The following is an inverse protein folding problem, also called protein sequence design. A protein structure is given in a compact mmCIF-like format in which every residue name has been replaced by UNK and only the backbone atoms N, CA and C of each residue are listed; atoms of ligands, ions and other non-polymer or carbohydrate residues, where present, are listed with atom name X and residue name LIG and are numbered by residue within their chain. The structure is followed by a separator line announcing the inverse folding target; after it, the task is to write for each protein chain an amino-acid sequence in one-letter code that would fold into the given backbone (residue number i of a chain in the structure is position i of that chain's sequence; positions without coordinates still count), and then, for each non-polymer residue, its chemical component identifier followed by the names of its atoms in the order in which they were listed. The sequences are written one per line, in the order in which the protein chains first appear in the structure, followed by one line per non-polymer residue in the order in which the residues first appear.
data_IF_838425302895
#
_entry.id   IF_838425302895
#
_cell.length_a   1.000
_cell.length_b   1.000
_cell.length_c   1.000
_cell.angle_alpha   90.00
_cell.angle_beta   90.00
_cell.angle_gamma   90.00
#
_symmetry.space_group_name_H-M   'P 1'
#
loop_
_entity.id
_entity.type
_entity.pdbx_description
1 polymer ?
#
# COMPACT_ATOMS: atom_id res chain seq x y z
N UNK A 1 5.54 36.17 13.63
CA UNK A 1 6.98 35.27 14.25
C UNK A 1 5.26 34.42 14.86
N UNK A 2 5.48 33.82 14.08
CA UNK A 2 3.90 32.83 14.38
C UNK A 2 4.03 31.74 15.88
N UNK A 3 3.35 31.76 16.93
CA UNK A 3 3.46 32.04 17.82
C UNK A 3 3.04 29.97 17.70
N UNK A 4 4.06 29.44 17.67
CA UNK A 4 3.57 27.53 18.05
C UNK A 4 2.95 27.90 19.23
N UNK A 5 1.30 27.25 19.17
CA UNK A 5 0.39 27.14 20.08
C UNK A 5 0.76 25.53 19.84
N UNK A 6 1.95 24.69 21.14
CA UNK A 6 1.64 23.92 21.32
C UNK A 6 0.41 23.57 22.01
N UNK A 7 -1.02 22.72 21.32
CA UNK A 7 -1.62 22.23 21.83
C UNK A 7 -1.27 21.02 22.64
N UNK A 8 -1.28 21.50 24.15
CA UNK A 8 -0.76 20.00 25.21
C UNK A 8 -1.26 19.22 24.80
N UNK A 9 -0.02 18.00 24.66
CA UNK A 9 -0.12 17.24 24.14
C UNK A 9 0.04 16.50 22.96
N UNK A 10 -0.01 17.27 21.98
CA UNK A 10 0.42 17.03 20.09
C UNK A 10 2.59 17.14 20.18
N UNK A 11 2.62 16.33 19.22
CA UNK A 11 4.05 16.48 18.84
C UNK A 11 4.30 18.06 17.80
N UNK A 12 5.36 18.17 17.65
CA UNK A 12 5.37 20.06 17.05
C UNK A 12 4.87 19.43 15.37
N UNK A 13 4.10 20.55 14.86
CA UNK A 13 3.78 20.22 13.45
C UNK A 13 5.00 19.95 12.19
N UNK A 14 6.10 20.96 12.64
CA UNK A 14 7.27 20.90 11.81
C UNK A 14 8.13 19.62 11.92
N UNK A 15 8.00 19.04 13.32
CA UNK A 15 8.54 18.09 13.37
C UNK A 15 7.74 16.37 12.29
N UNK A 16 6.50 16.34 12.76
CA UNK A 16 5.67 15.58 12.57
C UNK A 16 5.68 15.42 10.80
N UNK A 17 5.50 16.82 10.25
CA UNK A 17 6.00 16.67 8.74
C UNK A 17 6.74 16.32 8.24
N UNK A 18 8.14 16.60 8.66
CA UNK A 18 9.41 15.85 8.63
C UNK A 18 9.72 14.86 8.61
N UNK A 19 9.08 14.46 9.75
CA UNK A 19 9.30 12.70 9.75
C UNK A 19 8.24 11.84 9.05
N UNK A 20 7.10 12.28 8.65
CA UNK A 20 6.38 11.87 7.50
C UNK A 20 7.42 12.01 6.50
N UNK A 21 7.17 13.25 5.92
CA UNK A 21 8.25 13.45 4.78
C UNK A 21 9.52 12.20 4.27
N UNK A 22 10.35 12.17 5.51
CA UNK A 22 11.56 11.51 5.48
C UNK A 22 11.13 9.80 5.69
N UNK A 23 9.95 9.38 5.96
CA UNK A 23 9.20 8.06 6.36
C UNK A 23 9.42 7.25 4.42
N UNK A 24 9.63 6.12 4.19
CA UNK A 24 9.71 5.31 3.28
C UNK A 24 8.14 5.34 2.97
N UNK A 25 7.44 4.60 1.94
CA UNK A 25 6.21 4.31 2.02
C UNK A 25 5.65 2.81 1.90
N UNK A 26 7.11 2.27 2.04
CA UNK A 26 6.70 0.50 2.65
C UNK A 26 5.95 0.20 4.12
N UNK A 27 6.63 1.49 5.18
CA UNK A 27 5.95 1.08 6.56
C UNK A 27 4.60 1.57 6.00
N UNK A 28 4.46 2.61 5.73
CA UNK A 28 2.72 3.35 5.41
C UNK A 28 1.79 2.37 5.09
N UNK A 29 2.20 1.79 3.51
CA UNK A 29 1.38 1.01 2.70
C UNK A 29 1.50 -0.89 4.27
N UNK A 30 2.31 -0.81 4.27
CA UNK A 30 2.28 -2.60 5.46
C UNK A 30 1.07 -1.72 6.39
N UNK A 31 1.45 -1.14 6.61
CA UNK A 31 -0.01 -0.59 8.01
C UNK A 31 -1.15 -0.56 7.11
N UNK A 32 -1.47 0.11 6.38
CA UNK A 32 -2.86 -0.01 5.74
C UNK A 32 -3.29 -1.19 5.33
N UNK A 33 -2.23 -2.25 4.29
CA UNK A 33 -2.51 -3.45 4.11
C UNK A 33 -2.93 -4.38 5.52
N UNK A 34 -2.27 -4.02 6.36
CA UNK A 34 -2.88 -4.85 7.89
C UNK A 34 -4.06 -4.62 8.09
N UNK A 35 -4.77 -3.73 7.62
CA UNK A 35 -6.02 -3.53 7.92
C UNK A 35 -7.02 -3.85 6.51
N UNK A 36 -5.94 -3.95 5.46
CA UNK A 36 -7.39 -4.57 4.03
C UNK A 36 -7.52 -6.05 4.00
N UNK A 37 -9.01 -5.41 3.28
CA UNK A 37 -9.36 -7.23 2.97
C UNK A 37 -10.61 -7.04 1.44
N UNK A 38 -9.72 -7.55 0.29
CA UNK A 38 -10.05 -7.41 -0.87
C UNK A 38 -11.75 -7.85 -1.10
N UNK A 39 -12.60 -7.26 -1.64
CA UNK A 39 -13.96 -7.10 -1.62
C UNK A 39 -14.97 -6.79 -0.20
N UNK A 40 -13.95 -6.72 0.88
CA UNK A 40 -14.40 -6.59 2.05
C UNK A 40 -14.18 -5.42 2.99
N UNK A 41 -12.82 -4.84 3.12
CA UNK A 41 -12.44 -3.73 3.73
C UNK A 41 -11.64 -3.11 3.19
N UNK A 42 -11.41 -1.60 3.13
CA UNK A 42 -10.65 -0.83 2.97
C UNK A 42 -9.08 -0.20 4.19
N UNK A 43 -8.37 -0.98 3.58
CA UNK A 43 -7.53 -0.38 5.00
C UNK A 43 -6.37 0.61 5.11
N UNK A 44 -6.44 1.18 6.16
CA UNK A 44 -6.09 2.35 6.74
C UNK A 44 -4.71 2.79 6.98
N UNK A 45 -4.22 3.53 7.15
CA UNK A 45 -2.76 3.75 7.74
C UNK A 45 -2.99 4.99 8.07
N UNK A 46 -3.40 5.30 9.01
CA UNK A 46 -3.33 6.44 10.25
C UNK A 46 -2.64 6.91 10.93
N UNK A 47 -1.66 8.33 11.30
CA UNK A 47 -0.31 8.66 11.89
C UNK A 47 -1.19 9.21 13.57
N UNK A 48 -0.87 8.86 14.97
CA UNK A 48 -1.02 9.24 15.67
C UNK A 48 -0.28 10.62 16.08
N UNK A 49 -0.87 11.67 16.10
CA UNK A 49 -0.42 12.90 16.24
C UNK A 49 0.19 13.12 18.05
N UNK A 50 0.21 12.43 18.75
CA UNK A 50 0.75 12.33 19.97
C UNK A 50 1.88 11.59 20.22
N UNK A 51 1.69 10.41 19.50
CA UNK A 51 2.89 9.65 19.85
C UNK A 51 3.56 9.29 18.20
N UNK A 52 2.91 10.12 17.16
CA UNK A 52 3.90 9.65 15.90
C UNK A 52 4.06 8.38 14.93
N UNK A 53 3.13 7.48 15.93
CA UNK A 53 3.49 6.12 15.61
C UNK A 53 2.39 6.24 14.37
N UNK A 54 2.54 4.89 13.14
CA UNK A 54 1.54 4.92 12.33
C UNK A 54 0.41 3.78 12.78
N UNK A 55 -1.07 3.74 12.80
CA UNK A 55 -1.67 2.17 13.17
C UNK A 55 -2.82 2.29 11.84
N UNK A 56 -3.12 1.07 11.76
CA UNK A 56 -3.67 0.47 11.06
C UNK A 56 -5.20 0.59 11.55
N UNK A 57 -6.04 0.49 10.63
CA UNK A 57 -7.50 0.29 10.72
C UNK A 57 -8.02 -0.13 9.56
N UNK A 58 -9.17 -0.86 9.56
CA UNK A 58 -9.82 -1.33 8.61
C UNK A 58 -11.56 -0.85 8.50
N UNK A 59 -11.98 -0.76 7.56
CA UNK A 59 -13.19 0.38 7.45
C UNK A 59 -13.70 0.02 6.16
N UNK A 60 -15.50 0.64 6.15
CA UNK A 60 -15.81 0.19 4.71
C UNK A 60 -15.32 1.28 3.52
N UNK A 61 -15.56 0.90 2.01
CA UNK A 61 -15.15 1.62 1.42
C UNK A 61 -16.16 2.72 1.26
N UNK A 62 -15.11 4.08 0.86
CA UNK A 62 -15.26 5.61 0.68
C UNK A 62 -15.64 5.98 2.09
N UNK A 63 -15.48 5.49 3.58
CA UNK A 63 -15.67 6.03 4.69
C UNK A 63 -13.76 6.05 5.17
N UNK A 64 -13.02 6.34 4.41
CA UNK A 64 -11.75 6.32 4.57
C UNK A 64 -10.71 7.44 5.49
N UNK A 65 -11.40 8.67 4.97
CA UNK A 65 -11.56 10.10 5.35
C UNK A 65 -11.47 10.54 6.70
N UNK A 66 -12.98 9.66 6.94
CA UNK A 66 -13.62 9.70 8.35
C UNK A 66 -13.48 8.78 9.12
N UNK A 67 -12.86 8.30 8.85
CA UNK A 67 -12.00 7.40 10.18
C UNK A 67 -11.15 7.56 11.11
N UNK A 68 -10.72 8.56 10.68
CA UNK A 68 -9.50 9.35 11.60
C UNK A 68 -9.95 9.52 13.21
N UNK A 69 -9.57 9.25 14.30
CA UNK A 69 -9.82 10.20 15.56
C UNK A 69 -9.56 11.63 15.31
N UNK A 70 -10.01 12.48 16.68
CA UNK A 70 -9.11 13.86 16.54
C UNK A 70 -7.55 13.93 16.50
N UNK A 71 -7.35 12.64 17.17
CA UNK A 71 -6.17 13.22 17.57
C UNK A 71 -4.91 12.22 16.42
N UNK A 72 -5.68 11.83 15.22
CA UNK A 72 -4.82 10.81 13.97
C UNK A 72 -5.47 11.65 12.71
N UNK A 73 -4.50 11.47 11.74
CA UNK A 73 -4.85 11.65 10.52
C UNK A 73 -4.60 10.39 9.28
N UNK A 74 -5.40 10.90 8.28
CA UNK A 74 -5.33 9.39 7.36
C UNK A 74 -4.15 10.27 6.52
N UNK A 75 -2.91 9.30 6.21
CA UNK A 75 -2.08 9.22 5.40
C UNK A 75 -2.01 8.09 4.54
N UNK A 76 -2.45 7.01 4.47
CA UNK A 76 -2.70 6.42 3.25
C UNK A 76 -3.93 5.47 3.53
N UNK A 77 -4.68 4.70 1.63
CA UNK A 77 -5.62 4.23 2.24
C UNK A 77 -5.54 3.13 0.81
N UNK A 78 -5.50 1.49 0.68
CA UNK A 78 -5.67 0.52 0.11
C UNK A 78 -7.55 0.38 -0.06
N UNK A 79 -8.03 0.48 -1.57
CA UNK A 79 -9.42 0.37 -1.14
C UNK A 79 -9.60 -0.81 -1.28
N UNK A 80 -10.63 -1.28 -0.88
CA UNK A 80 -11.29 -2.80 -0.87
C UNK A 80 -11.36 -3.28 -2.34
N UNK A 81 -11.79 -2.62 -3.27
CA UNK A 81 -11.54 -2.44 -4.61
C UNK A 81 -10.37 -2.94 -5.69
N UNK A 82 -9.67 -2.89 -4.67
CA UNK A 82 -8.19 -2.65 -5.30
C UNK A 82 -7.49 -3.95 -5.04
N UNK A 83 -7.30 -4.87 -5.72
CA UNK A 83 -7.01 -6.12 -5.78
C UNK A 83 -5.15 -6.04 -5.63
N UNK A 84 -4.52 -5.69 -4.03
CA UNK A 84 -3.33 -5.38 -4.04
C UNK A 84 -2.37 -7.14 -4.65
N UNK A 85 -3.32 -8.12 -4.34
CA UNK A 85 -2.57 -9.81 -4.11
C UNK A 85 -2.70 -10.06 -5.74
N UNK A 86 -2.51 -9.57 -6.64
CA UNK A 86 -2.88 -10.07 -7.96
C UNK A 86 -0.96 -10.21 -8.46
N UNK A 87 -0.90 -11.58 -9.54
CA UNK A 87 -0.03 -12.09 -10.22
C UNK A 87 0.52 -11.21 -11.08
N UNK A 88 -0.60 -10.19 -11.45
CA UNK A 88 -0.14 -9.43 -12.91
C UNK A 88 0.95 -7.95 -12.04
N UNK A 89 0.92 -8.48 -10.83
CA UNK A 89 1.84 -7.23 -9.99
C UNK A 89 3.46 -8.07 -9.91
N UNK A 90 3.55 -9.20 -10.14
CA UNK A 90 4.30 -10.43 -9.93
C UNK A 90 5.21 -11.07 -11.33
N UNK A 91 4.08 -11.46 -12.23
CA UNK A 91 4.52 -12.07 -13.37
C UNK A 91 3.58 -11.44 -14.53
N UNK A 92 4.42 -10.66 -15.02
CA UNK A 92 3.99 -10.82 -16.29
C UNK A 92 4.78 -11.47 -17.50
N UNK A 93 3.16 -11.73 -18.18
CA UNK A 93 3.69 -13.28 -19.27
C UNK A 93 4.34 -13.25 -20.24
N UNK A 94 5.00 -12.12 -20.58
CA UNK A 94 6.10 -11.46 -21.63
C UNK A 94 7.18 -11.69 -20.78
N UNK A 95 7.23 -11.13 -20.31
CA UNK A 95 8.64 -11.70 -19.31
C UNK A 95 9.05 -12.63 -18.92
N UNK A 96 7.81 -13.61 -18.65
CA UNK A 96 7.69 -14.88 -18.56
C UNK A 96 8.70 -15.39 -19.85
N UNK A 97 8.05 -15.44 -21.02
CA UNK A 97 8.80 -16.06 -22.56
C UNK A 97 10.31 -15.69 -22.52
N UNK A 98 10.55 -14.40 -22.42
CA UNK A 98 11.67 -13.81 -22.40
C UNK A 98 12.82 -14.68 -21.68
N UNK A 99 12.21 -14.57 -20.26
CA UNK A 99 13.08 -14.74 -19.45
C UNK A 99 13.27 -16.55 -19.16
N UNK A 100 13.09 -17.31 -20.36
CA UNK A 100 12.72 -18.61 -20.46
C UNK A 100 11.87 -19.21 -19.34
N UNK A 101 11.06 -18.56 -18.74
CA UNK A 101 10.30 -19.50 -17.91
C UNK A 101 9.25 -20.57 -18.72
N UNK A 102 8.59 -20.22 -19.84
CA UNK A 102 7.70 -21.09 -20.87
C UNK A 102 8.02 -20.99 -21.80
N UNK A 103 7.84 -21.69 -22.74
CA UNK A 103 8.29 -21.90 -24.26
C UNK A 103 6.94 -21.16 -25.12
N UNK A 104 7.78 -20.65 -26.29
CA UNK A 104 6.45 -20.20 -27.13
C UNK A 104 5.37 -20.77 -27.11
N UNK A 105 5.17 -22.02 -27.68
CA UNK A 105 3.70 -22.81 -27.54
C UNK A 105 3.18 -22.45 -26.01
N UNK A 106 3.63 -22.55 -24.88
CA UNK A 106 3.08 -22.12 -23.46
C UNK A 106 2.74 -21.20 -23.19
N UNK A 107 3.26 -20.14 -23.75
CA UNK A 107 2.78 -18.74 -23.94
C UNK A 107 1.77 -18.66 -25.02
N UNK A 108 1.78 -18.99 -25.93
CA UNK A 108 -0.03 -19.32 -27.15
C UNK A 108 -0.69 -19.74 -26.40
N UNK A 109 -0.59 -20.76 -25.78
CA UNK A 109 -1.62 -21.63 -24.69
C UNK A 109 -1.91 -20.95 -23.46
N UNK A 110 -1.30 -20.15 -22.98
CA UNK A 110 -1.83 -19.56 -21.70
C UNK A 110 -2.47 -18.19 -22.62
N UNK A 111 -2.10 -17.64 -23.62
CA UNK A 111 -2.91 -16.31 -23.88
C UNK A 111 -4.04 -16.72 -24.93
N UNK A 112 -4.85 -17.81 -25.19
CA UNK A 112 -5.49 -18.34 -25.80
C UNK A 112 -6.45 -18.86 -24.32
N UNK A 113 -6.30 -18.49 -23.44
CA UNK A 113 -6.85 -18.99 -21.95
C UNK A 113 -7.24 -20.64 -21.89
N UNK A 114 -6.29 -21.34 -22.35
CA UNK A 114 -6.89 -22.77 -22.66
C UNK A 114 -6.02 -23.61 -21.84
N UNK A 115 -4.53 -23.31 -21.03
CA UNK A 115 -4.30 -24.54 -19.65
C UNK A 115 -4.13 -23.78 -18.42
N UNK A 116 -4.85 -24.07 -17.08
CA UNK A 116 -4.24 -23.19 -15.83
C UNK A 116 -3.03 -23.83 -14.83
N UNK A 117 -3.10 -25.41 -15.63
CA UNK A 117 -1.79 -26.52 -14.99
C UNK A 117 -0.62 -25.47 -15.35
N UNK A 118 -0.31 -24.99 -16.49
CA UNK A 118 0.86 -24.32 -17.01
C UNK A 118 1.33 -23.32 -16.18
N UNK A 119 0.00 -22.78 -15.95
CA UNK A 119 0.19 -21.22 -15.24
C UNK A 119 0.73 -21.66 -13.99
N UNK A 120 0.34 -22.81 -12.93
CA UNK A 120 0.48 -23.02 -11.93
C UNK A 120 1.72 -23.49 -11.69
N UNK A 121 2.36 -24.22 -12.24
CA UNK A 121 3.63 -24.77 -12.26
C UNK A 121 4.65 -23.69 -12.33
N UNK A 122 4.08 -22.60 -13.42
CA UNK A 122 5.06 -21.43 -13.51
C UNK A 122 4.96 -20.87 -12.40
N UNK A 123 3.95 -20.18 -11.81
CA UNK A 123 4.08 -19.67 -10.54
C UNK A 123 4.99 -20.51 -9.39
N UNK A 124 4.78 -21.44 -9.06
CA UNK A 124 5.43 -22.54 -7.96
C UNK A 124 6.88 -22.24 -8.72
N UNK A 125 7.67 -22.21 -9.56
CA UNK A 125 8.57 -22.40 -9.93
C UNK A 125 9.49 -20.91 -10.18
N UNK A 126 9.11 -19.81 -10.22
CA UNK A 126 9.03 -18.99 -10.10
C UNK A 126 9.02 -17.94 -8.59
N UNK A 127 8.48 -18.36 -7.42
CA UNK A 127 8.14 -18.02 -5.97
C UNK A 127 9.67 -18.67 -5.61
N UNK A 128 9.66 -19.88 -6.31
CA UNK A 128 10.94 -20.54 -6.05
C UNK A 128 12.69 -20.25 -5.91
N UNK A 129 11.91 -19.75 -7.33
CA UNK A 129 13.56 -18.99 -8.02
C UNK A 129 13.66 -17.49 -7.14
N UNK A 130 12.60 -16.99 -6.55
CA UNK A 130 12.97 -15.47 -6.47
C UNK A 130 13.24 -15.49 -4.49
N UNK A 131 12.92 -16.98 -4.33
CA UNK A 131 12.69 -17.58 -2.70
C UNK A 131 12.41 -16.32 -2.01
N UNK A 132 10.99 -15.68 -2.08
CA UNK A 132 10.38 -14.84 -1.60
C UNK A 132 8.50 -15.77 -1.63
N UNK A 133 7.75 -14.46 -0.41
CA UNK A 133 6.36 -15.44 -1.00
C UNK A 133 5.59 -14.63 -2.68
N UNK A 134 4.36 -15.11 -2.27
CA UNK A 134 3.10 -14.27 -3.40
C UNK A 134 3.15 -13.29 -2.95
N UNK A 135 2.85 -12.70 -1.89
CA UNK A 135 2.34 -11.91 -1.05
C UNK A 135 3.74 -10.77 -0.89
N UNK A 136 4.57 -10.86 -0.66
CA UNK A 136 5.67 -9.80 -0.74
C UNK A 136 5.98 -9.65 -1.64
N UNK A 137 6.21 -10.22 -3.39
CA UNK A 137 6.06 -9.81 -4.34
C UNK A 137 4.91 -9.18 -4.90
N UNK A 138 3.86 -9.70 -4.58
CA UNK A 138 2.93 -8.71 -4.64
C UNK A 138 2.59 -7.42 -4.36
N UNK A 139 3.32 -7.12 -2.74
CA UNK A 139 3.33 -6.10 -2.43
C UNK A 139 4.36 -5.18 -3.21
N UNK A 140 5.61 -5.73 -3.44
CA UNK A 140 6.56 -4.76 -3.79
C UNK A 140 6.34 -4.33 -5.09
N UNK A 141 5.60 -5.06 -6.28
CA UNK A 141 5.16 -5.04 -7.41
C UNK A 141 4.09 -3.80 -7.42
N UNK A 142 3.14 -3.87 -6.47
CA UNK A 142 1.91 -2.83 -6.07
C UNK A 142 3.16 -1.33 -6.11
N UNK A 143 3.79 -1.28 -5.00
CA UNK A 143 4.15 -0.17 -4.10
C UNK A 143 5.19 0.39 -5.06
N UNK A 144 5.93 0.03 -6.30
CA UNK A 144 6.32 0.63 -7.09
C UNK A 144 5.61 1.27 -8.30
N UNK A 145 4.00 1.03 -8.32
CA UNK A 145 3.70 1.87 -9.02
C UNK A 145 2.11 2.95 -8.27
N UNK A 146 2.71 3.05 -7.05
CA UNK A 146 2.25 4.07 -6.16
C UNK A 146 2.85 5.09 -5.97
N UNK A 147 1.90 6.12 -5.74
CA UNK A 147 2.49 7.48 -4.99
C UNK A 147 1.02 8.18 -3.72
N UNK A 148 2.49 8.69 -2.82
CA UNK A 148 1.89 9.43 -1.74
C UNK A 148 1.21 10.68 -1.96
N UNK A 149 0.31 11.22 -1.93
CA UNK A 149 -0.45 12.25 -1.96
C UNK A 149 -0.21 13.51 -1.42
N UNK A 150 1.33 13.83 -0.28
CA UNK A 150 1.59 14.51 0.33
C UNK A 150 0.93 15.80 0.32
N UNK A 151 0.71 16.08 -1.07
CA UNK A 151 -0.31 17.56 -0.42
C UNK A 151 -1.81 17.39 0.09
N UNK A 152 -2.30 16.62 0.20
CA UNK A 152 -3.25 16.01 0.96
C UNK A 152 -3.38 15.93 2.46
N UNK A 153 -2.25 14.96 2.77
CA UNK A 153 -1.15 14.95 3.90
C UNK A 153 -0.93 16.05 5.32
N UNK A 154 -0.51 17.33 4.13
CA UNK A 154 -0.55 18.40 4.97
C UNK A 154 -1.29 19.27 4.89
N UNK A 155 -2.13 19.54 3.51
CA UNK A 155 -3.39 19.76 4.08
C UNK A 155 -4.21 19.65 5.55
N UNK A 156 -4.03 18.17 5.64
CA UNK A 156 -5.11 17.34 7.05
C UNK A 156 -4.49 18.13 8.26
N UNK A 157 -2.76 17.96 8.45
CA UNK A 157 -2.01 18.14 9.70
C UNK A 157 -2.12 19.92 9.31
N UNK A 158 -1.87 20.78 8.23
CA UNK A 158 -2.43 22.31 8.51
C UNK A 158 -3.72 22.58 9.48
N UNK A 159 -4.49 21.69 8.74
CA UNK A 159 -6.18 21.99 9.56
C UNK A 159 -6.15 21.59 10.75
N UNK A 160 -5.51 20.79 11.21
CA UNK A 160 -5.41 20.19 12.86
C UNK A 160 -5.12 20.96 13.60
N UNK A 161 -3.63 21.97 13.38
CA UNK A 161 -3.07 22.28 13.81
C UNK A 161 -2.85 24.08 13.78
N UNK A 162 -3.57 24.50 13.03
CA UNK A 162 -4.02 25.90 12.77
C UNK A 162 -5.68 26.09 12.79
N UNK A 163 -6.33 24.99 13.25
CA UNK A 163 -7.71 25.36 13.32
C UNK A 163 -7.76 25.31 15.20
#
# INVERSE_FOLDING_TARGET
MVKKYNKQGFVDYDELFDKLLAMSIDPIFRTAFAGWRYGEKTGVALLDLRTGELLSKSVSIGSERECAAAHEIVVYSISADTNVLDWDFVLDQYDMLIGGLITAEQYAEIRKGNDESIIQEVREKYLLKKNQSFEELAIQGFMEHQELEWFFIHEQLRDKYRG
#
